data_IF_913969473318
#
_entry.id   IF_913969473318
#
_cell.length_a   1.000
_cell.length_b   1.000
_cell.length_c   1.000
_cell.angle_alpha   90.00
_cell.angle_beta   90.00
_cell.angle_gamma   90.00
#
_symmetry.space_group_name_H-M   'P 1'
#
loop_
_entity.id
_entity.type
_entity.pdbx_description
1 polymer ?
#
# COMPACT_ATOMS: atom_id res chain seq x y z
N UNK A 1 -2.95 4.50 12.68
CA UNK A 1 -4.23 4.05 12.16
C UNK A 1 -4.29 2.67 12.11
N UNK A 2 -5.10 1.88 13.39
CA UNK A 2 -4.91 0.48 13.26
C UNK A 2 -6.15 0.04 12.14
N UNK A 3 -5.58 -1.34 11.27
CA UNK A 3 -6.67 -1.50 10.57
C UNK A 3 -7.48 -2.28 11.00
N UNK A 4 -8.79 -2.76 9.88
CA UNK A 4 -9.70 -3.54 10.71
C UNK A 4 -9.44 -5.23 10.21
N UNK A 5 -9.58 -4.96 9.10
CA UNK A 5 -8.81 -6.64 8.51
C UNK A 5 -7.85 -6.25 7.77
N UNK A 6 -7.17 -7.67 7.17
CA UNK A 6 -6.51 -7.52 6.21
C UNK A 6 -6.80 -8.66 5.16
N UNK A 7 -6.44 -8.54 3.72
CA UNK A 7 -6.44 -10.29 2.68
C UNK A 7 -5.03 -9.58 1.94
N UNK A 8 -4.50 -10.97 1.97
CA UNK A 8 -3.37 -10.87 0.66
C UNK A 8 -3.24 -11.93 -0.07
N UNK A 9 -2.46 -11.91 -1.06
CA UNK A 9 -2.62 -12.68 -2.36
C UNK A 9 -1.32 -14.25 -1.44
N UNK A 10 -0.28 -13.42 -0.88
CA UNK A 10 0.55 -14.58 -0.40
C UNK A 10 1.60 -14.00 0.83
N UNK A 11 1.63 -14.84 1.40
CA UNK A 11 2.17 -13.70 2.66
C UNK A 11 1.84 -13.55 3.88
N UNK A 12 1.84 -12.36 4.83
CA UNK A 12 1.13 -11.49 5.74
C UNK A 12 1.46 -10.65 5.89
N UNK A 13 0.66 -9.32 6.33
CA UNK A 13 1.24 -8.19 6.24
C UNK A 13 2.49 -8.15 7.59
N UNK A 14 3.26 -7.24 6.84
CA UNK A 14 3.85 -6.41 8.12
C UNK A 14 4.40 -4.93 8.49
N UNK A 15 4.50 -5.31 9.72
CA UNK A 15 4.09 -3.23 10.26
C UNK A 15 5.96 -3.00 10.30
N UNK A 16 5.99 -2.00 9.82
CA UNK A 16 7.01 -1.41 9.70
C UNK A 16 9.17 -2.30 9.23
N UNK A 17 8.25 -3.07 8.35
CA UNK A 17 9.02 -3.76 7.36
C UNK A 17 8.39 -4.12 5.77
N UNK A 18 9.39 -4.68 5.33
CA UNK A 18 9.21 -5.03 4.31
C UNK A 18 8.66 -6.54 4.25
N UNK A 19 7.81 -7.43 3.12
CA UNK A 19 7.31 -8.78 3.44
C UNK A 19 8.07 -9.64 4.04
N UNK A 20 9.30 -9.30 3.59
CA UNK A 20 10.47 -10.65 3.77
C UNK A 20 11.30 -9.72 5.33
N UNK A 21 10.59 -9.21 5.85
CA UNK A 21 11.08 -8.32 7.14
C UNK A 21 11.92 -7.63 6.76
N UNK A 22 12.55 -6.93 5.93
CA UNK A 22 13.56 -6.36 6.08
C UNK A 22 12.83 -4.81 5.79
N UNK A 23 14.70 -3.76 6.13
CA UNK A 23 13.87 -2.50 6.21
C UNK A 23 13.18 -2.20 4.83
N UNK A 24 12.28 -1.17 4.45
CA UNK A 24 11.96 -0.91 3.56
C UNK A 24 12.96 -0.13 2.75
N UNK A 25 13.38 -0.54 1.15
CA UNK A 25 14.05 -0.05 0.59
C UNK A 25 12.99 0.10 -1.09
N UNK A 26 12.56 1.44 -1.48
CA UNK A 26 12.32 2.08 -2.43
C UNK A 26 12.92 2.97 -3.27
N UNK A 27 13.09 3.14 -4.60
CA UNK A 27 14.17 3.79 -5.19
C UNK A 27 15.07 4.17 -5.16
N UNK A 28 16.35 3.01 -4.31
CA UNK A 28 17.73 3.26 -3.16
C UNK A 28 17.60 3.83 -2.30
N UNK A 29 16.21 4.22 -1.66
CA UNK A 29 16.59 5.24 -0.24
C UNK A 29 15.43 3.97 1.24
N UNK A 30 16.22 3.97 2.00
CA UNK A 30 15.71 3.20 3.19
C UNK A 30 14.22 3.78 4.40
N UNK A 31 13.80 2.97 4.54
CA UNK A 31 12.25 4.06 5.13
C UNK A 31 11.98 2.67 6.63
N UNK A 32 11.59 3.53 7.60
CA UNK A 32 11.65 2.70 8.82
C UNK A 32 9.67 2.46 9.00
N UNK A 33 8.76 2.97 8.55
CA UNK A 33 7.67 3.15 9.28
C UNK A 33 6.33 3.27 8.21
N UNK A 34 5.58 2.03 8.39
CA UNK A 34 4.73 1.62 7.22
C UNK A 34 4.78 0.11 7.37
N UNK A 35 3.62 -0.26 6.35
CA UNK A 35 3.55 -1.73 6.24
C UNK A 35 4.38 -2.38 5.02
N UNK A 36 4.39 -3.41 5.16
CA UNK A 36 4.85 -4.18 4.02
C UNK A 36 3.97 -5.12 3.56
N UNK A 37 3.42 -5.32 2.32
CA UNK A 37 2.42 -6.25 1.91
C UNK A 37 2.44 -6.88 0.62
N UNK A 38 1.65 -7.85 0.06
CA UNK A 38 2.06 -8.43 -1.21
C UNK A 38 0.77 -8.65 -2.03
N UNK A 39 0.79 -7.51 -3.23
CA UNK A 39 -0.69 -7.65 -4.03
C UNK A 39 -0.77 -8.85 -4.75
N UNK A 40 -2.34 -9.25 -4.61
CA UNK A 40 -3.40 -8.08 -4.40
C UNK A 40 -3.42 -8.28 -2.86
N UNK A 41 -3.79 -7.33 -2.31
CA UNK A 41 -4.30 -6.98 -1.19
C UNK A 41 -5.29 -5.92 -0.73
N UNK A 42 -5.88 -6.16 0.40
CA UNK A 42 -6.58 -5.70 0.35
C UNK A 42 -6.83 -4.85 2.42
N UNK A 43 -6.46 -3.84 2.46
CA UNK A 43 -6.34 -3.35 4.21
C UNK A 43 -7.68 -2.67 4.30
N UNK A 44 -8.27 -2.63 5.21
CA UNK A 44 -9.66 -2.08 5.64
C UNK A 44 -9.67 -1.34 7.29
N UNK A 45 -9.22 0.25 7.33
CA UNK A 45 -9.23 0.97 8.39
C UNK A 45 -10.89 1.50 8.68
N UNK A 46 -11.04 1.60 10.12
CA UNK A 46 -12.20 2.10 10.39
C UNK A 46 -11.82 3.36 11.15
N UNK A 47 -11.93 4.59 10.10
CA UNK A 47 -11.34 5.99 11.26
C UNK A 47 -12.75 7.01 11.27
N UNK A 48 -13.60 6.83 11.30
CA UNK A 48 -14.78 7.15 11.92
C UNK A 48 -15.00 8.45 11.95
N UNK A 49 -14.66 9.41 10.66
CA UNK A 49 -15.12 10.34 10.22
C UNK A 49 -13.83 11.53 10.99
N UNK A 50 -13.10 10.96 11.99
CA UNK A 50 -12.33 11.83 12.67
C UNK A 50 -11.24 12.54 11.94
N UNK A 51 -10.82 12.36 10.92
CA UNK A 51 -9.55 12.67 10.17
C UNK A 51 -9.85 13.34 8.83
N UNK A 52 -9.26 14.39 8.20
CA UNK A 52 -9.27 15.42 7.55
C UNK A 52 -8.20 14.22 6.36
N UNK A 53 -7.47 14.51 6.22
CA UNK A 53 -6.41 13.88 5.22
C UNK A 53 -5.81 12.99 5.21
N UNK A 54 -5.45 11.86 4.49
CA UNK A 54 -5.03 10.96 4.36
C UNK A 54 -3.25 11.27 3.08
N UNK A 55 -2.06 10.86 4.04
CA UNK A 55 -1.22 11.25 3.05
C UNK A 55 -0.31 9.57 3.11
N UNK A 56 0.44 9.27 2.31
CA UNK A 56 1.17 8.59 2.36
C UNK A 56 2.24 7.68 1.08
N UNK A 57 3.29 7.37 1.31
CA UNK A 57 4.16 7.17 0.38
C UNK A 57 4.27 5.68 -0.29
N UNK A 58 3.86 5.33 -1.24
CA UNK A 58 3.92 3.60 -2.31
C UNK A 58 5.08 3.39 -2.85
N UNK A 59 5.40 2.37 -3.17
CA UNK A 59 6.64 1.40 -3.67
C UNK A 59 6.05 0.04 -3.86
N UNK A 60 7.13 -0.11 -5.22
CA UNK A 60 7.55 -1.91 -5.10
C UNK A 60 8.92 -1.78 -4.23
N UNK A 61 8.76 -2.41 -3.11
CA UNK A 61 10.23 -3.21 -2.34
C UNK A 61 11.39 -3.41 -3.42
N UNK A 62 12.99 -3.02 -3.30
CA UNK A 62 13.86 -3.48 -4.10
C UNK A 62 14.26 -4.94 -3.62
N UNK A 63 13.63 -5.60 -2.78
CA UNK A 63 14.06 -7.21 -2.39
C UNK A 63 13.28 -7.63 -3.25
N UNK A 64 11.99 -7.36 -4.50
CA UNK A 64 11.80 -8.02 -5.32
C UNK A 64 11.17 -7.35 -6.47
N UNK A 65 12.69 -8.03 -7.55
CA UNK A 65 13.26 -7.35 -9.02
C UNK A 65 12.50 -7.71 -9.62
N UNK A 66 11.53 -9.04 -9.67
CA UNK A 66 11.01 -9.56 -10.66
C UNK A 66 9.37 -9.16 -11.02
N UNK A 67 8.98 -7.81 -10.18
CA UNK A 67 7.58 -7.69 -10.34
C UNK A 67 7.04 -7.40 -11.76
N UNK A 68 6.31 -7.56 -12.53
CA UNK A 68 5.59 -7.20 -13.89
C UNK A 68 4.85 -5.55 -13.24
N UNK A 69 4.82 -4.93 -12.10
CA UNK A 69 3.64 -3.73 -11.62
C UNK A 69 2.75 -4.16 -10.64
N UNK A 70 2.29 -2.85 -10.45
CA UNK A 70 1.26 -3.45 -9.11
C UNK A 70 0.25 -1.66 -9.97
N UNK A 71 -0.90 -2.00 -9.19
CA UNK A 71 -1.75 -0.77 -9.06
C UNK A 71 -2.35 -1.13 -7.43
N UNK A 72 -2.31 0.46 -7.16
CA UNK A 72 -2.76 1.10 -6.19
C UNK A 72 -3.85 2.12 -5.59
N UNK A 73 -4.88 1.50 -4.97
CA UNK A 73 -6.13 2.27 -4.89
C UNK A 73 -6.42 2.86 -3.28
N UNK A 74 -6.75 3.58 -3.26
CA UNK A 74 -7.55 4.27 -1.93
C UNK A 74 -8.56 4.58 -2.41
N UNK A 75 -9.51 3.65 -1.41
CA UNK A 75 -10.90 3.39 -1.54
C UNK A 75 -11.61 4.29 -0.48
N UNK A 76 -12.64 5.14 -0.10
CA UNK A 76 -13.33 5.41 1.03
C UNK A 76 -14.29 5.52 1.08
N UNK A 77 -15.80 5.04 1.68
CA UNK A 77 -16.37 4.54 1.90
C UNK A 77 -17.25 4.19 0.33
N UNK A 78 -16.66 3.33 -0.20
CA UNK A 78 -17.40 2.95 -1.67
C UNK A 78 -16.90 3.72 -2.81
N UNK A 79 -15.71 4.56 -2.99
CA UNK A 79 -15.73 5.73 -3.56
C UNK A 79 -14.01 5.63 -3.54
N UNK A 80 -13.66 5.35 -4.90
CA UNK A 80 -12.10 5.80 -5.32
C UNK A 80 -11.30 7.29 -5.41
N UNK A 81 -11.28 7.16 -4.04
CA UNK A 81 -10.37 8.73 -4.21
C UNK A 81 -8.73 8.93 -5.04
N UNK A 82 -8.30 7.60 -4.88
CA UNK A 82 -6.71 7.65 -5.56
C UNK A 82 -6.45 6.43 -6.25
N UNK A 83 -6.06 6.47 -7.65
CA UNK A 83 -5.97 5.21 -8.62
C UNK A 83 -4.44 5.74 -8.97
N UNK A 84 -3.49 4.64 -8.70
CA UNK A 84 -2.12 4.72 -9.12
C UNK A 84 -1.86 4.24 -10.49
N UNK A 85 -2.15 3.68 -11.64
CA UNK A 85 -2.53 3.14 -12.38
C UNK A 85 -1.27 1.95 -12.24
N UNK A 86 -0.82 1.68 -13.45
CA UNK A 86 0.35 0.40 -13.09
C UNK A 86 1.57 1.28 -12.76
N UNK A 87 2.44 0.69 -11.83
CA UNK A 87 3.34 0.76 -11.43
C UNK A 87 4.44 -0.24 -11.06
N UNK A 88 5.92 0.20 -12.02
CA UNK A 88 7.02 -0.71 -11.50
C UNK A 88 8.18 -0.12 -10.09
N UNK A 89 9.01 -0.85 -10.15
CA UNK A 89 10.22 -0.65 -9.62
C UNK A 89 10.75 1.07 -10.35
N UNK A 90 10.75 1.84 -8.57
CA UNK A 90 11.33 2.93 -8.94
C UNK A 90 11.47 3.90 -7.89
N UNK A 91 11.47 4.89 -7.92
CA UNK A 91 11.33 5.64 -6.57
C UNK A 91 9.95 6.03 -5.72
N UNK A 92 10.11 6.16 -4.79
CA UNK A 92 8.75 6.18 -3.99
C UNK A 92 7.70 7.68 -4.14
N UNK A 93 6.95 7.29 -4.96
CA UNK A 93 5.64 7.77 -5.00
C UNK A 93 4.39 8.46 -3.70
N UNK A 94 3.71 9.40 -3.64
CA UNK A 94 2.99 9.75 -2.51
C UNK A 94 1.89 10.00 -2.99
N UNK A 95 0.91 9.65 -2.46
CA UNK A 95 -0.77 9.77 -2.66
C UNK A 95 -1.42 10.59 -1.21
N UNK A 96 -2.29 11.93 -1.93
CA UNK A 96 -2.74 12.07 -0.69
C UNK A 96 -4.36 12.65 -1.06
N UNK A 97 -5.23 12.41 -0.14
CA UNK A 97 -6.82 12.26 -0.59
C UNK A 97 -7.39 13.15 1.05
N UNK A 98 -8.47 13.94 0.35
CA UNK A 98 -9.26 14.19 1.71
C UNK A 98 -9.83 13.16 2.19
N UNK A 99 -9.93 13.34 2.99
CA UNK A 99 -10.77 11.89 3.88
C UNK A 99 -12.02 12.46 5.01
N UNK A 100 -12.22 13.72 4.66
CA UNK A 100 -13.54 14.15 5.83
C UNK A 100 -14.34 13.71 5.79
N UNK A 101 -14.97 13.43 7.19
CA UNK A 101 -16.53 12.47 7.20
C UNK A 101 -16.54 11.26 6.68
N UNK A 102 -15.35 10.44 5.97
CA UNK A 102 -15.14 9.47 5.73
C UNK A 102 -14.99 8.27 6.70
N UNK A 103 -15.80 7.31 6.37
CA UNK A 103 -15.87 6.03 7.61
C UNK A 103 -15.33 5.51 7.89
N UNK A 104 -15.03 4.81 6.63
CA UNK A 104 -13.74 3.34 6.08
C UNK A 104 -13.16 3.64 5.03
N UNK A 105 -12.08 3.43 4.87
CA UNK A 105 -11.57 3.70 4.50
C UNK A 105 -10.39 2.61 4.23
N UNK A 106 -9.80 1.96 2.56
CA UNK A 106 -9.47 0.80 2.29
C UNK A 106 -8.51 1.22 1.27
N UNK A 107 -7.00 0.24 1.27
CA UNK A 107 -6.18 0.25 0.62
C UNK A 107 -5.99 -0.84 0.39
N UNK A 108 -5.94 -0.60 -1.48
CA UNK A 108 -6.13 -1.98 -2.03
C UNK A 108 -4.91 -1.78 -3.15
N UNK A 109 -3.61 -3.56 -3.17
CA UNK A 109 -3.74 -3.19 -4.68
C UNK A 109 -3.97 -4.70 -4.96
N UNK A 110 -3.37 -4.19 -6.44
CA UNK A 110 -4.14 -5.22 -7.17
C UNK A 110 -2.70 -5.84 -8.19
N UNK A 111 -2.50 -7.32 -8.21
CA UNK A 111 -1.71 -7.83 -9.29
C UNK A 111 -1.96 -7.49 -10.08
N UNK A 112 -1.20 -7.63 -11.79
CA UNK A 112 -1.39 -8.09 -13.18
C UNK A 112 -1.58 -8.84 -13.95
N UNK A 113 -0.99 -9.79 -14.96
CA UNK A 113 -0.63 -11.09 -15.22
C UNK A 113 0.24 -12.05 -14.17
N UNK A 114 0.99 -11.17 -13.74
CA UNK A 114 1.75 -12.51 -12.77
C UNK A 114 1.79 -11.88 -11.27
N UNK A 115 1.72 -12.19 -10.45
CA UNK A 115 2.00 -11.81 -9.09
C UNK A 115 2.80 -12.17 -8.67
N UNK A 116 3.92 -12.84 -8.73
CA UNK A 116 4.81 -13.01 -8.41
C UNK A 116 5.91 -11.75 -7.64
N UNK A 117 6.93 -11.42 -6.73
CA UNK A 117 7.39 -10.45 -6.58
C UNK A 117 6.90 -9.10 -6.42
N UNK A 118 5.35 -9.32 -6.23
CA UNK A 118 4.81 -8.26 -5.69
C UNK A 118 4.36 -7.51 -4.55
N UNK A 119 5.66 -7.13 -4.29
CA UNK A 119 6.15 -6.98 -2.60
C UNK A 119 6.09 -5.43 -2.44
N UNK A 120 5.16 -5.03 -1.89
CA UNK A 120 4.18 -3.53 -1.89
C UNK A 120 4.80 -3.19 -0.51
N UNK A 121 5.78 -1.36 -0.65
CA UNK A 121 5.75 -0.93 0.60
C UNK A 121 4.70 0.33 0.96
N UNK A 122 3.94 0.55 1.77
CA UNK A 122 3.30 1.83 2.17
C UNK A 122 3.64 2.33 3.18
N UNK A 123 4.12 3.47 3.36
CA UNK A 123 5.39 4.33 3.38
C UNK A 123 4.19 5.37 4.17
N UNK A 124 4.27 5.71 5.91
CA UNK A 124 3.77 6.96 6.91
C UNK A 124 4.49 8.09 6.22
#
# INVERSE_FOLDING_TARGET
MPYVSHKQAWGKLHKNTSLEGNTFKVGGKLYNDGFGTHASSETVFNIEGKYKTFKMGYGLDEESLCSDGVQLQIIADGVILFDSGRFGLGKLKTAEVSIENVKTLIIKTNSFEDMDCDHVDIIN
#
